data_IF_433933436262
#
_entry.id   IF_433933436262
#
_cell.length_a   1.000
_cell.length_b   1.000
_cell.length_c   1.000
_cell.angle_alpha   90.00
_cell.angle_beta   90.00
_cell.angle_gamma   90.00
#
_symmetry.space_group_name_H-M   'P 1'
#
loop_
_entity.id
_entity.type
_entity.pdbx_description
1 polymer ?
#
# COMPACT_ATOMS: atom_id res chain seq x y z
N UNK A 1 -11.44 7.17 6.33
CA UNK A 1 -11.55 5.40 6.33
C UNK A 1 -12.60 4.56 5.82
N UNK A 2 -12.67 4.41 4.62
CA UNK A 2 -13.36 3.84 4.08
C UNK A 2 -12.83 2.08 3.39
N UNK A 3 -13.87 1.30 3.28
CA UNK A 3 -13.49 -0.04 2.18
C UNK A 3 -12.91 0.20 0.93
N UNK A 4 -13.13 1.32 -0.30
CA UNK A 4 -12.58 1.90 -1.15
C UNK A 4 -10.78 2.28 -0.43
N UNK A 5 -10.83 1.67 -0.62
CA UNK A 5 -8.96 1.94 -0.24
C UNK A 5 -7.90 1.30 -0.82
N UNK A 6 -8.25 0.73 -1.64
CA UNK A 6 -7.04 -0.06 -2.74
C UNK A 6 -6.39 1.23 -3.75
N UNK A 7 -6.03 2.40 -3.21
CA UNK A 7 -5.41 3.43 -4.09
C UNK A 7 -3.68 3.52 -3.75
N UNK A 8 -2.73 3.90 -4.54
CA UNK A 8 -2.04 4.27 -4.45
C UNK A 8 -1.12 5.72 -4.70
N UNK A 9 -0.43 6.28 -4.15
CA UNK A 9 0.39 7.90 -4.18
C UNK A 9 1.38 7.11 -5.42
N UNK A 10 1.45 8.31 -6.15
CA UNK A 10 3.36 8.03 -7.09
C UNK A 10 3.45 9.90 -7.17
N UNK A 11 5.32 9.32 -6.94
CA UNK A 11 5.67 10.92 -6.60
C UNK A 11 6.99 10.52 -7.74
N UNK A 12 7.11 11.67 -8.45
CA UNK A 12 7.94 11.76 -9.10
C UNK A 12 8.44 12.88 -9.77
N UNK A 13 10.09 13.22 -9.89
CA UNK A 13 10.74 14.98 -10.05
C UNK A 13 10.28 14.99 -11.74
N UNK A 14 10.16 14.40 -12.56
CA UNK A 14 10.20 13.57 -13.94
C UNK A 14 9.57 13.16 -14.43
N UNK A 15 8.88 13.48 -16.36
CA UNK A 15 8.67 12.03 -16.68
C UNK A 15 9.82 12.07 -17.95
N UNK A 16 10.06 10.83 -18.25
CA UNK A 16 10.89 10.46 -20.00
C UNK A 16 11.94 9.63 -19.54
N UNK A 17 12.26 9.87 -18.62
CA UNK A 17 13.49 8.42 -18.32
C UNK A 17 13.44 7.81 -17.42
N UNK A 18 13.71 6.46 -17.48
CA UNK A 18 13.19 5.15 -16.50
C UNK A 18 14.58 5.94 -15.06
N UNK A 19 13.57 5.95 -14.37
CA UNK A 19 14.22 5.89 -12.91
C UNK A 19 14.01 4.69 -11.69
N UNK A 20 14.77 4.49 -11.18
CA UNK A 20 14.40 3.80 -9.67
C UNK A 20 13.17 3.68 -9.21
N UNK A 21 12.53 2.69 -8.51
CA UNK A 21 11.06 2.52 -7.87
C UNK A 21 11.26 2.07 -6.68
N UNK A 22 10.71 3.08 -5.67
CA UNK A 22 11.08 2.58 -4.63
C UNK A 22 9.52 2.35 -4.01
N UNK A 23 9.23 1.38 -3.45
CA UNK A 23 7.89 0.56 -3.35
C UNK A 23 7.84 1.05 -1.87
N UNK A 24 6.90 1.53 -1.20
CA UNK A 24 6.72 1.73 0.21
C UNK A 24 5.15 0.94 0.71
N UNK A 25 5.74 0.81 1.66
CA UNK A 25 4.32 -0.18 2.29
C UNK A 25 4.54 0.04 4.13
N UNK A 26 3.41 1.11 4.24
CA UNK A 26 2.70 1.56 5.64
C UNK A 26 2.89 0.11 6.74
N UNK A 27 3.44 1.17 8.43
CA UNK A 27 3.32 -0.27 8.58
C UNK A 27 2.29 -0.06 9.75
N UNK A 28 1.77 -0.37 10.85
CA UNK A 28 0.56 0.09 12.07
C UNK A 28 0.30 -1.97 11.66
N UNK A 29 0.88 -2.72 12.15
CA UNK A 29 0.36 -3.97 12.52
C UNK A 29 -0.63 -4.76 12.14
N UNK A 30 -0.74 -4.45 10.64
CA UNK A 30 -1.99 -4.74 9.86
C UNK A 30 -3.19 -4.42 10.35
N UNK A 31 -3.42 -3.42 11.38
CA UNK A 31 -4.84 -3.43 11.94
C UNK A 31 -5.19 -1.88 11.91
N UNK A 32 -4.02 -1.06 11.84
CA UNK A 32 -3.72 0.78 11.51
C UNK A 32 -2.99 0.95 10.66
N UNK A 33 -2.89 2.63 10.00
CA UNK A 33 -1.89 2.98 9.11
C UNK A 33 -2.74 3.54 7.60
N UNK A 34 -2.21 4.38 6.65
CA UNK A 34 -2.32 4.97 5.85
C UNK A 34 -1.02 5.30 4.93
N UNK A 35 -1.06 5.19 3.64
CA UNK A 35 -0.20 5.68 3.01
C UNK A 35 0.03 7.51 2.96
N UNK A 36 -1.17 7.86 3.33
CA UNK A 36 -1.74 8.96 3.20
C UNK A 36 -1.18 9.90 4.72
N UNK A 37 -0.44 8.86 5.37
CA UNK A 37 0.24 9.81 6.20
C UNK A 37 1.34 10.79 6.14
N UNK A 38 1.28 11.91 6.87
CA UNK A 38 2.07 12.92 5.87
C UNK A 38 3.98 13.27 6.39
N UNK A 39 4.48 11.68 7.13
CA UNK A 39 5.59 11.53 7.26
C UNK A 39 5.70 10.21 6.03
N UNK A 40 4.44 10.05 4.93
CA UNK A 40 5.23 9.62 4.30
C UNK A 40 5.14 10.01 2.59
N UNK A 41 5.20 11.33 2.65
CA UNK A 41 5.16 11.91 1.54
C UNK A 41 6.96 11.83 0.88
N UNK A 42 6.25 11.48 -0.67
CA UNK A 42 7.18 11.25 -1.49
C UNK A 42 7.84 12.18 -1.94
N UNK A 43 7.11 13.45 -2.17
CA UNK A 43 7.72 14.71 -3.23
C UNK A 43 9.12 15.47 -2.66
N UNK A 44 9.75 14.87 -1.45
CA UNK A 44 11.28 15.32 -1.31
C UNK A 44 12.22 14.06 -1.99
N UNK A 45 11.55 12.59 -1.59
CA UNK A 45 12.55 11.64 -1.77
C UNK A 45 12.59 11.67 -3.47
N UNK A 46 11.61 11.93 -4.33
CA UNK A 46 11.35 11.79 -5.54
C UNK A 46 12.29 12.54 -6.30
N UNK A 47 12.79 14.05 -5.97
CA UNK A 47 13.90 14.81 -6.17
C UNK A 47 15.33 14.16 -6.37
N UNK A 48 15.38 13.55 -5.54
CA UNK A 48 17.09 12.16 -5.74
C UNK A 48 16.59 11.16 -7.28
N UNK A 49 16.01 11.80 -7.95
CA UNK A 49 15.73 10.96 -9.37
C UNK A 49 15.31 9.43 -9.26
N UNK A 50 14.20 9.66 -8.44
CA UNK A 50 13.53 8.06 -8.00
C UNK A 50 11.88 8.58 -8.02
N UNK A 51 11.57 7.32 -8.84
CA UNK A 51 10.20 7.07 -8.14
C UNK A 51 9.34 6.85 -6.99
N UNK A 52 8.59 7.43 -6.16
CA UNK A 52 8.49 7.25 -5.03
C UNK A 52 6.71 6.37 -5.34
N UNK A 53 6.47 5.13 -5.12
CA UNK A 53 5.14 4.51 -4.70
C UNK A 53 4.52 4.15 -3.43
N UNK A 54 3.79 4.67 -3.23
CA UNK A 54 3.43 4.23 -1.73
C UNK A 54 1.78 3.41 -1.70
N UNK A 55 1.47 2.95 -1.29
CA UNK A 55 -0.03 2.17 -1.35
C UNK A 55 -0.63 1.42 -0.01
N UNK A 56 -2.09 1.45 -0.11
CA UNK A 56 -2.88 0.84 1.10
C UNK A 56 -3.06 -0.21 0.73
N UNK A 57 -3.41 -0.71 1.69
CA UNK A 57 -3.54 -2.33 1.54
C UNK A 57 -5.28 -2.55 2.89
N UNK A 58 -6.24 -3.79 2.46
CA UNK A 58 -7.07 -3.75 3.53
C UNK A 58 -6.27 -3.76 4.89
N UNK A 59 -7.06 -3.56 5.64
CA UNK A 59 -6.68 -3.59 7.46
C UNK A 59 -7.59 -4.45 8.14
N UNK A 60 -7.10 -5.26 9.15
CA UNK A 60 -7.91 -6.17 10.18
C UNK A 60 -8.67 -7.21 9.39
N UNK A 61 -9.49 -7.57 9.93
CA UNK A 61 -10.59 -8.48 9.48
C UNK A 61 -10.88 -8.52 7.60
N UNK A 62 -11.02 -7.21 7.66
CA UNK A 62 -11.41 -6.72 6.13
C UNK A 62 -10.42 -7.06 5.03
N UNK A 63 -8.96 -7.53 5.42
CA UNK A 63 -7.34 -7.79 4.50
C UNK A 63 -6.98 -9.39 5.48
N UNK A 64 -7.37 -9.52 6.62
CA UNK A 64 -6.77 -10.79 7.19
C UNK A 64 -8.02 -11.85 7.92
N UNK A 65 -8.55 -11.64 7.68
CA UNK A 65 -9.55 -12.70 8.13
C UNK A 65 -9.43 -14.18 7.91
N UNK A 66 -9.15 -15.17 8.45
CA UNK A 66 -8.91 -16.51 8.43
C UNK A 66 -10.11 -17.00 8.70
N UNK A 67 -10.91 -17.74 8.15
CA UNK A 67 -11.77 -18.45 7.97
C UNK A 67 -11.92 -19.71 8.46
N UNK A 68 -11.45 -20.48 8.51
CA UNK A 68 -10.35 -21.95 9.11
C UNK A 68 -11.03 -22.75 7.71
N UNK A 69 -10.58 -24.03 7.30
CA UNK A 69 -10.96 -25.12 6.38
C UNK A 69 -11.82 -25.00 5.93
N UNK A 70 -13.06 -24.93 6.36
CA UNK A 70 -14.48 -25.00 6.20
C UNK A 70 -14.88 -23.63 5.32
N UNK A 71 -14.25 -22.60 5.23
CA UNK A 71 -14.69 -21.74 4.69
C UNK A 71 -13.90 -21.05 3.15
N UNK A 72 -14.72 -22.25 2.68
CA UNK A 72 -13.79 -22.57 1.21
C UNK A 72 -13.98 -20.99 0.06
N UNK A 73 -14.98 -20.19 0.45
CA UNK A 73 -15.02 -19.36 -0.23
C UNK A 73 -14.17 -17.75 0.14
N UNK A 74 -13.83 -17.64 1.32
CA UNK A 74 -13.50 -16.64 1.95
C UNK A 74 -11.64 -16.69 1.73
N UNK A 75 -11.26 -15.90 0.64
CA UNK A 75 -10.01 -15.64 0.66
C UNK A 75 -9.15 -15.10 1.89
N UNK A 76 -8.18 -15.61 2.39
CA UNK A 76 -7.51 -15.01 3.44
C UNK A 76 -6.33 -14.66 2.98
N UNK A 77 -5.91 -13.71 3.81
CA UNK A 77 -4.82 -12.80 3.46
C UNK A 77 -4.99 -11.72 2.23
N UNK A 78 -5.97 -11.34 1.87
CA UNK A 78 -6.39 -10.91 0.65
C UNK A 78 -5.79 -9.61 0.67
N UNK A 79 -5.26 -8.96 1.46
CA UNK A 79 -4.43 -7.67 1.27
C UNK A 79 -2.89 -8.15 0.52
N UNK A 80 -2.91 -9.19 1.12
CA UNK A 80 -1.19 -9.83 0.58
C UNK A 80 -0.95 -10.38 -1.28
N UNK A 81 -2.32 -10.88 -1.32
CA UNK A 81 -2.48 -11.26 -2.59
C UNK A 81 -2.26 -10.30 -3.88
N UNK A 82 -2.65 -8.78 -3.33
CA UNK A 82 -2.87 -7.97 -4.36
C UNK A 82 -1.40 -6.93 -4.46
N UNK A 83 -0.26 -7.42 -3.80
CA UNK A 83 0.89 -6.62 -3.38
C UNK A 83 2.04 -7.53 -4.46
#
# INVERSE_FOLDING_TARGET
>A
MSEDCLVLNVWTSGLGDLKPVMFWIHGGGLAGGSSFEEEYNGTVLATHDVVIVSTNYRLGSLGFLYGGREAMYAHNNCSLSIM
#
